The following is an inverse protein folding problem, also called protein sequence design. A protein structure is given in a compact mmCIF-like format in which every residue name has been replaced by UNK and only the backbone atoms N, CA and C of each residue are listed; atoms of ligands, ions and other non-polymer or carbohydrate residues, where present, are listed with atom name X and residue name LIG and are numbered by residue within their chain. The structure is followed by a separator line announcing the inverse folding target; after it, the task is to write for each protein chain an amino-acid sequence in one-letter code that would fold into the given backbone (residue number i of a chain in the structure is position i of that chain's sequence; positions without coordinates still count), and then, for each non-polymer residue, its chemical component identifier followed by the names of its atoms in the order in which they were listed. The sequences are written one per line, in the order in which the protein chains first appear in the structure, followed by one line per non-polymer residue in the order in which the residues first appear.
data_IF_589756615033
#
_entry.id   IF_589756615033
#
_cell.length_a   1.000
_cell.length_b   1.000
_cell.length_c   1.000
_cell.angle_alpha   90.00
_cell.angle_beta   90.00
_cell.angle_gamma   90.00
#
_symmetry.space_group_name_H-M   'P 1'
#
loop_
_entity.id
_entity.type
_entity.pdbx_description
1 polymer ?
#
# COMPACT_ATOMS: atom_id res chain seq x y z
N UNK A 1 -5.77 -5.81 -21.58
CA UNK A 1 -5.41 -4.29 -22.32
C UNK A 1 -6.63 -4.51 -23.61
N UNK A 2 -7.38 -3.45 -24.09
CA UNK A 2 -8.29 -2.90 -25.12
C UNK A 2 -7.66 -2.00 -26.02
N UNK A 3 -7.78 -2.18 -27.23
CA UNK A 3 -6.67 -2.11 -28.47
C UNK A 3 -8.09 -1.25 -29.31
N UNK A 4 -7.93 -0.63 -29.21
CA UNK A 4 -8.37 0.84 -30.16
C UNK A 4 -7.30 1.51 -31.47
N UNK A 5 -8.26 2.29 -31.90
CA UNK A 5 -7.62 3.14 -33.31
C UNK A 5 -7.02 4.37 -32.16
N UNK A 6 -5.88 4.95 -32.45
CA UNK A 6 -5.45 5.54 -31.88
C UNK A 6 -4.18 6.27 -32.19
N UNK A 7 -3.41 7.51 -32.00
CA UNK A 7 -1.79 7.63 -31.68
C UNK A 7 -1.33 8.63 -31.09
N UNK A 8 -0.46 8.67 -30.29
CA UNK A 8 -0.46 9.61 -29.26
C UNK A 8 0.23 11.00 -30.03
N UNK A 9 0.10 12.57 -29.71
CA UNK A 9 0.05 13.57 -30.66
C UNK A 9 1.70 14.01 -29.84
N UNK A 10 2.20 13.30 -28.81
CA UNK A 10 3.59 13.40 -28.43
C UNK A 10 4.07 12.50 -27.80
N UNK A 11 5.44 12.25 -27.57
CA UNK A 11 6.28 11.70 -26.65
C UNK A 11 6.80 11.95 -25.31
N UNK A 12 6.36 13.25 -24.65
CA UNK A 12 6.95 14.15 -23.81
C UNK A 12 5.41 13.81 -23.16
N UNK A 13 5.64 13.77 -21.26
CA UNK A 13 6.77 12.82 -21.25
C UNK A 13 7.77 11.31 -21.98
N UNK A 14 9.18 11.23 -21.88
CA UNK A 14 9.28 10.38 -22.75
C UNK A 14 8.86 9.03 -22.17
N UNK A 15 8.23 7.87 -22.94
CA UNK A 15 7.73 6.34 -22.56
C UNK A 15 8.98 5.67 -22.47
N UNK A 16 8.61 4.73 -21.93
CA UNK A 16 9.53 3.27 -21.53
C UNK A 16 9.31 2.97 -22.63
N UNK A 17 10.56 2.83 -23.16
CA UNK A 17 11.24 2.27 -24.76
C UNK A 17 11.19 0.71 -24.94
N UNK A 18 11.23 -0.04 -25.69
CA UNK A 18 11.81 -1.13 -26.03
C UNK A 18 11.39 -1.44 -27.30
N UNK A 19 13.14 -1.88 -27.74
CA UNK A 19 13.01 -2.53 -28.71
C UNK A 19 13.02 -3.64 -29.89
N UNK A 20 12.54 -4.38 -30.78
CA UNK A 20 12.52 -5.31 -31.37
C UNK A 20 11.35 -6.33 -30.97
N UNK A 21 10.85 -5.59 -30.09
CA UNK A 21 9.53 -6.25 -29.70
C UNK A 21 7.97 -6.62 -30.58
N UNK A 22 7.19 -7.42 -30.94
CA UNK A 22 5.92 -7.23 -31.31
C UNK A 22 5.02 -6.61 -31.18
N UNK A 23 4.20 -6.34 -31.77
CA UNK A 23 2.36 -5.30 -30.86
C UNK A 23 2.23 -6.71 -30.13
N UNK A 24 1.71 -7.75 -30.09
CA UNK A 24 1.38 -8.87 -29.14
C UNK A 24 2.69 -8.43 -27.71
N UNK A 25 3.84 -8.87 -27.90
CA UNK A 25 4.99 -8.91 -26.84
C UNK A 25 4.80 -6.90 -26.34
N UNK A 26 4.18 -6.12 -26.84
CA UNK A 26 4.38 -4.41 -26.85
C UNK A 26 3.21 -4.87 -25.21
N UNK A 27 2.37 -4.89 -26.41
CA UNK A 27 0.92 -4.93 -25.21
C UNK A 27 1.16 -6.01 -23.98
N UNK A 28 1.64 -7.16 -24.28
CA UNK A 28 2.18 -8.33 -23.02
C UNK A 28 2.91 -7.49 -21.64
N UNK A 29 4.11 -6.65 -22.22
CA UNK A 29 4.78 -5.63 -21.53
C UNK A 29 4.01 -4.94 -20.81
N UNK A 30 3.67 -3.96 -21.51
CA UNK A 30 2.46 -3.29 -20.62
C UNK A 30 1.29 -3.62 -19.51
N UNK A 31 0.72 -4.70 -19.98
CA UNK A 31 0.06 -5.30 -19.29
C UNK A 31 0.67 -5.58 -17.91
N UNK A 32 1.69 -6.49 -17.84
CA UNK A 32 2.76 -6.82 -16.82
C UNK A 32 3.55 -5.82 -16.02
N UNK A 33 3.98 -4.20 -16.51
CA UNK A 33 4.29 -3.26 -15.83
C UNK A 33 3.13 -2.47 -15.15
N UNK A 34 3.56 -2.72 -13.86
CA UNK A 34 2.87 -2.02 -13.14
C UNK A 34 1.99 -0.64 -13.50
N UNK A 35 2.84 0.27 -13.96
CA UNK A 35 2.62 1.66 -13.80
C UNK A 35 2.22 2.23 -15.14
N UNK A 36 2.19 1.11 -15.89
CA UNK A 36 1.76 1.30 -17.87
C UNK A 36 0.12 1.12 -18.04
N UNK A 37 -0.34 1.91 -18.18
CA UNK A 37 -1.94 2.48 -18.86
C UNK A 37 -2.08 1.94 -19.85
N UNK A 38 -0.94 2.59 -20.91
CA UNK A 38 -0.94 2.65 -22.36
C UNK A 38 -0.03 1.87 -22.81
N UNK A 39 -0.33 1.18 -24.27
CA UNK A 39 0.88 1.20 -25.59
C UNK A 39 0.81 1.21 -25.98
N UNK A 40 1.58 1.92 -26.90
CA UNK A 40 1.68 2.26 -28.60
C UNK A 40 2.68 1.56 -29.28
N UNK A 41 3.01 0.62 -30.33
CA UNK A 41 3.55 0.68 -31.25
C UNK A 41 3.58 1.65 -32.68
N UNK A 42 5.21 1.58 -32.88
CA UNK A 42 5.69 2.40 -34.37
C UNK A 42 6.85 1.67 -34.93
N UNK A 43 7.36 2.17 -35.49
CA UNK A 43 8.49 1.65 -36.44
C UNK A 43 9.76 1.27 -36.04
N UNK A 44 10.05 2.21 -34.54
CA UNK A 44 10.92 2.30 -34.18
C UNK A 44 11.02 1.63 -32.96
N UNK A 45 9.84 1.06 -32.62
CA UNK A 45 9.49 0.09 -31.53
C UNK A 45 8.36 0.01 -30.45
N UNK A 46 8.32 -0.24 -29.57
CA UNK A 46 7.38 -0.23 -28.22
C UNK A 46 7.33 0.62 -27.50
N UNK A 47 6.39 2.14 -27.27
CA UNK A 47 6.25 2.66 -26.44
C UNK A 47 5.15 2.61 -25.20
N UNK A 48 5.56 2.54 -24.16
CA UNK A 48 4.79 2.39 -22.74
C UNK A 48 4.94 4.03 -22.14
N UNK A 49 2.81 4.49 -22.38
CA UNK A 49 3.12 4.82 -21.28
C UNK A 49 2.58 4.87 -19.89
N UNK A 50 3.15 5.75 -19.03
CA UNK A 50 2.77 5.25 -17.62
C UNK A 50 1.22 5.90 -17.30
N UNK A 51 0.65 6.00 -16.06
CA UNK A 51 -0.21 6.66 -15.50
C UNK A 51 -0.29 8.67 -15.35
N UNK A 52 0.99 8.50 -14.91
CA UNK A 52 1.29 9.98 -14.80
C UNK A 52 2.05 10.60 -15.85
N UNK A 53 2.37 9.69 -17.09
CA UNK A 53 3.22 10.41 -18.42
C UNK A 53 2.45 10.39 -19.81
N UNK A 54 0.55 10.25 -19.55
CA UNK A 54 0.18 9.39 -20.41
C UNK A 54 -0.41 10.84 -21.66
N UNK A 55 0.23 10.64 -22.69
CA UNK A 55 -0.20 11.68 -23.39
C UNK A 55 -1.29 11.94 -24.16
N UNK A 56 -1.80 13.08 -24.97
CA UNK A 56 -3.20 13.11 -25.72
C UNK A 56 -2.99 11.82 -26.62
N UNK A 57 -3.91 11.59 -26.87
CA UNK A 57 -4.09 10.38 -28.08
C UNK A 57 -5.23 10.79 -28.74
N UNK A 58 -4.54 11.19 -30.24
CA UNK A 58 -5.82 11.42 -31.21
C UNK A 58 -6.34 10.09 -31.42
N UNK A 59 -7.69 10.36 -31.87
CA UNK A 59 -8.54 9.04 -32.62
C UNK A 59 -8.29 9.25 -33.85
N UNK A 60 -8.16 7.91 -34.68
CA UNK A 60 -7.63 7.52 -35.66
C UNK A 60 -8.41 6.82 -35.96
N UNK A 61 -8.50 6.02 -37.96
CA UNK A 61 -9.16 5.25 -37.94
C UNK A 61 -8.72 4.07 -38.43
N UNK A 62 -9.30 3.00 -39.46
CA UNK A 62 -8.86 1.90 -39.92
C UNK A 62 -8.07 2.54 -41.33
N UNK A 63 -8.47 3.86 -41.58
CA UNK A 63 -7.51 4.20 -43.18
C UNK A 63 -5.89 5.01 -42.95
N UNK A 64 -5.71 5.09 -41.44
CA UNK A 64 -4.87 6.05 -40.90
C UNK A 64 -3.81 5.04 -40.07
N UNK A 65 -4.49 3.78 -40.20
CA UNK A 65 -3.50 2.67 -39.56
C UNK A 65 -3.30 2.65 -38.06
N UNK A 66 -3.02 3.78 -37.26
CA UNK A 66 -2.52 3.36 -36.28
C UNK A 66 -3.23 3.30 -34.56
N UNK A 67 -3.24 2.22 -34.42
CA UNK A 67 -3.76 1.56 -32.89
C UNK A 67 -3.03 1.70 -31.61
N UNK A 68 -3.45 1.92 -30.48
CA UNK A 68 -3.22 1.61 -29.28
C UNK A 68 -3.87 0.45 -28.70
N UNK A 69 -2.86 0.53 -27.42
CA UNK A 69 -3.96 -0.40 -26.27
C UNK A 69 -3.85 0.17 -24.70
N UNK A 70 -5.16 0.26 -24.79
CA UNK A 70 -5.29 0.51 -22.88
C UNK A 70 -4.89 -0.19 -22.04
N UNK A 71 -4.58 -0.03 -20.70
CA UNK A 71 -4.90 -1.04 -19.78
C UNK A 71 -5.89 -0.32 -19.13
N UNK A 72 -6.95 -1.66 -18.71
CA UNK A 72 -8.35 -0.96 -18.09
C UNK A 72 -8.62 -2.35 -17.20
N UNK A 73 -9.42 -1.43 -15.93
CA UNK A 73 -9.87 -3.36 -15.39
C UNK A 73 -11.03 -3.65 -16.08
N UNK A 74 -11.05 -5.10 -15.63
CA UNK A 74 -11.81 -6.42 -15.92
C UNK A 74 -11.95 -6.80 -14.27
N UNK A 75 -13.63 -6.46 -13.92
CA UNK A 75 -14.01 -7.59 -12.88
C UNK A 75 -13.96 -8.89 -13.14
N UNK A 76 -13.32 -9.71 -12.76
CA UNK A 76 -12.94 -11.05 -13.65
C UNK A 76 -14.07 -11.85 -13.64
N UNK A 77 -15.11 -11.82 -12.81
CA UNK A 77 -16.78 -12.81 -12.91
C UNK A 77 -17.67 -11.82 -13.32
N UNK A 78 -17.39 -11.16 -14.53
CA UNK A 78 -18.92 -10.37 -14.82
C UNK A 78 -19.01 -10.74 -16.46
N UNK A 79 -19.63 -11.58 -16.66
CA UNK A 79 -20.15 -12.83 -17.87
C UNK A 79 -20.91 -11.45 -18.91
N UNK A 80 -21.39 -10.53 -17.94
CA UNK A 80 -21.91 -9.11 -19.22
C UNK A 80 -20.57 -8.21 -19.79
N UNK A 81 -19.30 -8.71 -19.31
CA UNK A 81 -18.17 -8.07 -20.12
C UNK A 81 -17.68 -8.12 -21.41
N UNK A 82 -18.74 -7.02 -22.38
CA UNK A 82 -18.07 -7.52 -23.94
C UNK A 82 -17.00 -6.08 -24.55
N UNK A 83 -16.12 -6.56 -24.64
CA UNK A 83 -15.11 -5.88 -25.21
C UNK A 83 -15.98 -5.12 -26.35
N UNK A 84 -15.40 -4.27 -26.40
CA UNK A 84 -15.97 -2.61 -27.48
C UNK A 84 -15.87 -3.30 -28.82
N UNK A 85 -16.82 -3.38 -29.88
CA UNK A 85 -16.56 -3.96 -30.87
C UNK A 85 -17.04 -3.39 -31.99
N UNK A 86 -16.10 -3.11 -33.22
CA UNK A 86 -16.98 -2.69 -34.29
C UNK A 86 -16.08 -1.76 -35.11
N UNK A 87 -15.99 -1.43 -36.00
CA UNK A 87 -15.04 -1.26 -37.64
C UNK A 87 -14.30 0.08 -36.89
N UNK A 88 -15.18 1.39 -35.50
CA UNK A 88 -14.49 2.16 -34.91
C UNK A 88 -14.60 1.80 -33.74
N UNK A 89 -13.49 1.31 -33.10
CA UNK A 89 -13.70 1.13 -31.68
C UNK A 89 -12.97 2.13 -30.81
N UNK A 90 -13.70 2.85 -29.63
CA UNK A 90 -14.48 1.61 -29.30
C UNK A 90 -16.11 2.19 -29.23
N UNK A 91 -16.79 1.20 -30.31
CA UNK A 91 -18.14 0.91 -30.26
C UNK A 91 -18.46 -0.08 -29.83
N UNK A 92 -19.71 -0.06 -29.61
CA UNK A 92 -20.64 -1.64 -29.64
C UNK A 92 -21.69 -1.98 -30.88
N UNK A 93 -21.30 -2.30 -31.73
CA UNK A 93 -21.64 -2.87 -32.89
C UNK A 93 -21.98 -1.71 -33.66
N UNK A 94 -20.83 -0.92 -33.78
CA UNK A 94 -20.55 0.47 -34.33
C UNK A 94 -21.89 1.70 -33.97
N UNK A 95 -22.21 1.16 -32.94
CA UNK A 95 -23.16 2.34 -31.55
C UNK A 95 -22.17 2.65 -30.75
N UNK A 96 -22.31 4.15 -30.61
CA UNK A 96 -21.71 5.18 -29.34
C UNK A 96 -22.02 4.47 -28.13
N UNK A 97 -20.64 3.97 -27.39
CA UNK A 97 -21.21 3.09 -26.03
C UNK A 97 -21.47 4.22 -25.03
N UNK A 98 -22.85 4.33 -24.51
CA UNK A 98 -23.51 4.80 -23.38
C UNK A 98 -23.61 3.91 -22.56
N UNK A 99 -21.90 3.00 -22.14
CA UNK A 99 -22.30 2.64 -20.80
C UNK A 99 -21.38 2.94 -19.71
N UNK A 100 -22.87 3.98 -18.79
CA UNK A 100 -22.81 3.86 -17.69
C UNK A 100 -21.89 2.78 -16.91
N UNK A 101 -20.89 2.71 -16.41
CA UNK A 101 -20.87 1.76 -15.18
C UNK A 101 -20.59 2.96 -14.07
N UNK A 102 -21.68 2.81 -12.93
CA UNK A 102 -21.99 3.33 -11.35
C UNK A 102 -21.48 2.33 -10.85
N UNK A 103 -20.63 2.31 -10.12
CA UNK A 103 -20.34 1.49 -9.02
C UNK A 103 -21.48 1.84 -8.11
N UNK A 104 -21.78 0.50 -7.64
CA UNK A 104 -23.12 0.12 -6.59
C UNK A 104 -23.04 0.95 -5.17
N UNK A 105 -21.63 1.28 -4.72
CA UNK A 105 -21.21 2.20 -3.34
C UNK A 105 -21.36 3.51 -3.53
N UNK A 106 -21.68 4.10 -5.31
CA UNK A 106 -21.73 5.70 -4.84
C UNK A 106 -23.44 5.58 -5.29
N UNK A 107 -24.15 5.32 -5.03
CA UNK A 107 -25.63 4.80 -5.60
C UNK A 107 -26.57 6.30 -5.24
N UNK A 108 -26.12 7.12 -4.31
CA UNK A 108 -26.39 8.44 -3.36
C UNK A 108 -26.69 9.68 -4.17
N UNK A 109 -26.17 9.95 -5.04
CA UNK A 109 -25.67 11.35 -6.32
C UNK A 109 -26.26 11.46 -7.42
N UNK A 110 -26.68 10.04 -7.97
CA UNK A 110 -26.97 10.49 -9.84
C UNK A 110 -28.39 10.27 -9.83
N UNK A 111 -28.90 10.73 -9.62
CA UNK A 111 -30.94 10.75 -10.35
C UNK A 111 -30.80 11.48 -11.57
N UNK A 112 -30.10 12.58 -11.37
CA UNK A 112 -30.21 13.82 -12.74
C UNK A 112 -29.76 13.85 -14.26
N UNK A 113 -29.53 12.49 -14.97
CA UNK A 113 -28.57 12.42 -16.17
C UNK A 113 -28.95 11.66 -17.25
N UNK A 114 -30.43 11.43 -16.84
CA UNK A 114 -31.37 11.03 -17.81
C UNK A 114 -31.75 12.14 -19.08
N UNK A 115 -30.87 12.59 -20.16
CA UNK A 115 -31.29 13.59 -21.00
C UNK A 115 -30.01 14.36 -21.53
N UNK A 116 -28.94 13.51 -21.65
CA UNK A 116 -27.94 14.37 -22.87
C UNK A 116 -27.00 13.42 -23.46
N UNK A 117 -27.18 13.34 -24.81
CA UNK A 117 -26.16 12.62 -25.44
C UNK A 117 -25.06 12.94 -24.98
N UNK A 118 -24.02 12.39 -24.47
CA UNK A 118 -22.99 12.44 -24.60
C UNK A 118 -22.08 11.65 -25.36
N UNK A 119 -21.30 12.99 -25.83
CA UNK A 119 -20.36 11.93 -26.75
C UNK A 119 -19.03 11.87 -26.20
N UNK A 120 -19.09 11.07 -24.91
CA UNK A 120 -18.25 11.01 -24.30
C UNK A 120 -17.96 9.66 -23.86
N UNK A 121 -16.94 8.83 -24.07
CA UNK A 121 -16.64 7.73 -23.85
C UNK A 121 -15.80 7.41 -22.43
N UNK A 122 -15.79 6.90 -21.48
CA UNK A 122 -14.82 6.56 -20.27
C UNK A 122 -14.87 5.13 -20.13
N UNK A 123 -13.60 4.68 -19.69
CA UNK A 123 -13.13 3.48 -19.07
C UNK A 123 -12.38 3.42 -17.76
N UNK A 124 -12.75 2.69 -17.03
CA UNK A 124 -12.05 2.92 -15.40
C UNK A 124 -10.89 1.93 -15.77
N UNK A 125 -9.88 2.11 -14.57
CA UNK A 125 -8.43 1.30 -14.77
C UNK A 125 -8.53 1.57 -12.92
N UNK A 126 -7.28 0.39 -12.78
CA UNK A 126 -6.81 0.52 -10.95
C UNK A 126 -5.55 -0.31 -11.66
N UNK A 127 -4.73 0.17 -10.43
CA UNK A 127 -3.06 0.25 -10.31
C UNK A 127 -3.03 -0.11 -9.38
N UNK A 128 -1.61 -1.46 -8.61
CA UNK A 128 -1.19 -1.37 -7.35
C UNK A 128 0.13 -1.18 -7.70
N UNK A 129 0.69 0.09 -7.30
CA UNK A 129 2.26 0.21 -7.57
C UNK A 129 2.77 -0.26 -6.26
N UNK A 130 3.81 -1.45 -6.59
CA UNK A 130 4.48 -1.62 -5.07
C UNK A 130 6.24 -2.04 -5.65
N UNK A 131 6.71 -2.05 -6.84
CA UNK A 131 7.88 -1.85 -7.34
C UNK A 131 8.60 -0.87 -7.00
N UNK A 132 8.23 0.22 -6.48
CA UNK A 132 8.80 1.53 -6.45
C UNK A 132 9.41 1.61 -4.90
N UNK A 133 11.13 1.11 -4.94
CA UNK A 133 12.00 1.22 -3.65
C UNK A 133 11.54 2.38 -2.96
N UNK A 134 11.33 3.69 -3.45
CA UNK A 134 11.23 4.87 -2.78
C UNK A 134 10.34 5.57 -2.33
N UNK A 135 9.38 4.95 -2.84
CA UNK A 135 7.93 5.30 -2.19
C UNK A 135 7.03 3.80 -1.34
N UNK A 136 6.06 4.54 -0.86
CA UNK A 136 5.35 2.97 -0.67
C UNK A 136 4.56 2.61 -1.75
N UNK A 137 4.33 1.53 -1.41
CA UNK A 137 2.59 1.20 -2.84
C UNK A 137 1.64 2.20 -2.80
N UNK A 138 1.16 2.31 -3.85
CA UNK A 138 0.27 3.10 -4.18
C UNK A 138 -0.39 2.90 -5.06
N UNK A 139 -1.95 3.32 -4.48
CA UNK A 139 -3.22 2.59 -5.46
C UNK A 139 -3.77 3.62 -6.70
N UNK A 140 -4.22 3.54 -7.91
CA UNK A 140 -3.94 4.31 -8.67
C UNK A 140 -5.64 4.14 -9.06
N UNK A 141 -6.39 4.72 -9.20
CA UNK A 141 -7.14 5.00 -10.30
C UNK A 141 -7.12 6.09 -11.31
N UNK A 142 -7.62 5.43 -12.00
CA UNK A 142 -8.31 6.13 -13.42
C UNK A 142 -9.10 6.58 -14.23
N UNK A 143 -9.37 7.38 -15.20
CA UNK A 143 -10.28 6.96 -15.96
C UNK A 143 -9.62 7.56 -17.59
N UNK A 144 -9.90 6.73 -18.70
CA UNK A 144 -9.60 7.43 -20.00
C UNK A 144 -11.01 7.66 -20.53
N UNK A 145 -10.83 8.90 -21.37
CA UNK A 145 -12.01 9.46 -21.78
C UNK A 145 -11.69 9.70 -22.95
N UNK A 146 -12.52 9.90 -24.01
CA UNK A 146 -12.55 10.48 -25.02
C UNK A 146 -13.99 11.43 -25.65
N UNK A 147 -13.18 12.62 -25.87
CA UNK A 147 -14.24 13.53 -25.83
C UNK A 147 -13.60 14.37 -27.39
N UNK A 148 -14.66 14.46 -28.17
CA UNK A 148 -14.57 14.56 -29.77
C UNK A 148 -13.32 13.85 -30.35
N UNK A 149 -12.34 14.09 -30.58
CA UNK A 149 -11.48 12.88 -31.20
C UNK A 149 -9.99 12.61 -30.25
N UNK A 150 -10.24 13.11 -28.92
CA UNK A 150 -9.25 13.36 -28.28
C UNK A 150 -9.17 12.26 -27.31
N UNK A 151 -8.86 11.06 -26.75
CA UNK A 151 -8.37 10.63 -25.34
C UNK A 151 -7.23 11.28 -24.30
N UNK A 152 -8.31 11.35 -23.44
CA UNK A 152 -7.50 12.28 -21.90
C UNK A 152 -7.34 11.09 -21.08
N UNK A 153 -6.44 11.31 -19.78
CA UNK A 153 -6.39 10.08 -19.27
C UNK A 153 -6.74 11.03 -17.54
N UNK A 154 -7.46 10.83 -16.70
CA UNK A 154 -7.52 11.69 -15.46
C UNK A 154 -7.38 10.66 -14.15
N UNK A 155 -6.61 10.68 -13.50
CA UNK A 155 -6.54 9.54 -12.37
C UNK A 155 -6.38 10.41 -10.78
N UNK A 156 -6.68 9.99 -9.89
CA UNK A 156 -6.31 9.78 -8.57
C UNK A 156 -5.39 8.77 -7.92
N UNK A 157 -4.42 9.23 -7.15
CA UNK A 157 -3.83 8.06 -6.34
C UNK A 157 -3.68 8.26 -4.80
N UNK A 158 -3.46 7.03 -4.46
CA UNK A 158 -3.19 7.51 -2.66
C UNK A 158 -2.28 6.44 -2.42
N UNK A 159 -1.54 6.51 -1.49
CA UNK A 159 -0.31 6.08 -1.35
C UNK A 159 -0.89 4.91 0.06
N UNK A 160 -0.34 3.46 0.37
CA UNK A 160 -1.44 2.62 1.12
C UNK A 160 -0.62 2.99 2.25
N UNK A 161 0.16 3.34 2.86
CA UNK A 161 0.78 4.14 4.29
C UNK A 161 0.94 5.76 3.84
N UNK A 162 0.40 6.14 5.07
CA UNK A 162 0.51 7.84 5.11
C UNK A 162 1.84 8.07 5.26
N UNK A 163 2.64 9.21 4.57
CA UNK A 163 3.84 10.48 4.65
C UNK A 163 3.84 9.94 6.16
N UNK A 164 5.65 9.34 6.37
CA UNK A 164 5.90 9.79 7.39
C UNK A 164 6.15 7.79 7.92
N UNK A 165 5.10 7.14 7.61
CA UNK A 165 5.68 5.49 7.85
C UNK A 165 6.59 4.34 7.27
N UNK A 166 7.71 4.31 7.67
CA UNK A 166 8.89 3.47 6.73
C UNK A 166 8.51 2.34 6.04
N UNK A 167 7.95 1.73 6.60
CA UNK A 167 7.18 0.07 6.16
C UNK A 167 5.76 -0.20 6.21
N UNK A 168 5.89 -1.59 4.98
CA UNK A 168 4.02 -1.63 5.08
C UNK A 168 4.32 -3.49 5.14
N UNK A 169 3.29 -4.11 5.50
CA UNK A 169 3.04 -5.30 5.45
C UNK A 169 1.58 -5.36 5.44
N UNK A 170 1.39 -6.94 4.98
CA UNK A 170 0.25 -7.40 5.18
C UNK A 170 -0.34 -8.36 6.02
N UNK A 171 -0.91 -8.28 6.79
CA UNK A 171 -1.47 -9.30 7.87
C UNK A 171 -2.99 -9.97 7.11
N UNK A 172 -3.47 -10.77 7.98
CA UNK A 172 -4.53 -11.68 7.42
C UNK A 172 -5.85 -10.79 7.45
N UNK A 173 -5.83 -9.74 8.73
CA UNK A 173 -6.57 -8.93 9.11
C UNK A 173 -7.01 -7.23 8.46
N UNK A 174 -5.31 -7.35 7.28
CA UNK A 174 -5.56 -5.96 6.07
C UNK A 174 -3.68 -5.47 6.46
N UNK A 175 -4.15 -4.77 5.55
CA UNK A 175 -2.29 -3.88 5.52
C UNK A 175 -2.37 -3.00 7.08
N UNK A 176 -0.78 -3.05 7.22
CA UNK A 176 -0.05 -2.56 8.53
C UNK A 176 0.88 -1.66 7.77
N UNK A 177 0.92 -0.47 8.55
CA UNK A 177 2.07 0.61 8.14
C UNK A 177 2.65 0.74 9.64
N UNK A 178 3.69 0.63 9.27
CA UNK A 178 5.42 0.72 10.30
C UNK A 178 6.04 1.61 10.49
N UNK A 179 6.24 2.50 11.80
CA UNK A 179 7.05 3.08 11.60
C UNK A 179 8.02 3.61 12.83
N UNK A 180 9.15 3.89 12.93
CA UNK A 180 10.46 4.00 14.27
C UNK A 180 10.31 5.10 14.52
N UNK A 181 9.74 5.49 15.73
CA UNK A 181 10.58 7.01 16.52
C UNK A 181 11.09 6.86 17.34
N UNK A 182 12.68 7.70 17.19
CA UNK A 182 13.80 7.90 18.07
C UNK A 182 13.78 9.76 18.68
N UNK A 183 14.07 9.45 19.79
CA UNK A 183 14.51 10.84 20.03
C UNK A 183 15.73 10.70 20.50
N UNK A 184 16.75 11.99 20.40
CA UNK A 184 18.19 11.60 20.77
C UNK A 184 17.52 12.85 22.06
N UNK A 185 17.23 12.09 22.59
CA UNK A 185 16.62 13.29 24.28
C UNK A 185 17.14 12.74 25.36
N UNK A 186 18.45 12.94 25.58
CA UNK A 186 19.50 12.45 26.83
C UNK A 186 18.81 13.72 27.91
N UNK A 187 18.05 12.90 28.54
CA UNK A 187 17.30 13.24 30.05
C UNK A 187 16.50 14.00 30.07
N UNK A 188 14.81 13.40 29.32
CA UNK A 188 13.50 13.53 29.71
C UNK A 188 13.30 12.02 30.04
N UNK A 189 12.35 12.41 31.27
CA UNK A 189 11.41 11.13 31.53
C UNK A 189 10.03 10.78 30.47
N UNK A 190 10.87 10.18 29.85
CA UNK A 190 9.93 9.27 28.01
C UNK A 190 9.35 8.68 28.85
N UNK A 191 8.21 8.38 29.41
CA UNK A 191 8.03 7.07 29.71
C UNK A 191 7.05 6.55 28.59
N UNK A 192 6.27 5.37 28.81
CA UNK A 192 5.42 5.08 27.94
C UNK A 192 4.10 5.74 27.36
N UNK A 193 3.49 6.91 28.37
CA UNK A 193 2.21 7.28 27.88
C UNK A 193 3.03 8.88 26.97
N UNK A 194 4.40 8.93 26.87
CA UNK A 194 5.13 10.37 26.06
C UNK A 194 5.31 9.03 25.02
N UNK A 195 6.05 8.25 24.62
CA UNK A 195 6.14 7.61 23.53
C UNK A 195 4.71 7.12 23.24
N UNK A 196 3.27 6.69 23.49
CA UNK A 196 1.70 6.45 23.31
C UNK A 196 1.38 7.77 22.38
N UNK A 197 1.46 8.58 23.12
CA UNK A 197 1.21 10.37 22.48
C UNK A 197 1.94 10.49 21.32
N UNK A 198 3.26 10.36 21.33
CA UNK A 198 3.73 10.97 20.07
C UNK A 198 3.28 9.72 19.21
N UNK A 199 3.02 8.49 18.65
CA UNK A 199 2.54 7.58 18.03
C UNK A 199 1.39 7.79 17.58
N UNK A 200 0.33 8.29 18.34
CA UNK A 200 -1.45 8.92 18.24
C UNK A 200 -0.92 9.87 17.46
N UNK A 201 0.40 11.14 17.32
CA UNK A 201 0.06 12.25 16.55
C UNK A 201 0.01 11.76 14.86
N UNK A 202 1.06 10.46 14.95
CA UNK A 202 1.02 9.95 13.08
C UNK A 202 -0.38 9.02 13.00
N UNK A 203 -1.31 9.14 14.21
CA UNK A 203 -2.35 8.19 13.58
C UNK A 203 -2.12 6.64 14.39
N UNK A 204 -1.16 6.56 14.68
CA UNK A 204 -0.79 5.36 15.34
C UNK A 204 -0.70 4.69 16.39
N UNK A 205 -1.22 3.50 16.89
CA UNK A 205 -0.86 2.73 18.30
C UNK A 205 0.67 2.26 18.37
N UNK A 206 1.34 1.85 19.47
CA UNK A 206 2.22 0.59 19.62
C UNK A 206 1.60 -0.32 19.45
N UNK A 207 2.85 -1.21 18.30
CA UNK A 207 2.47 -2.51 17.62
C UNK A 207 2.55 -3.44 18.89
N UNK A 208 1.32 -4.62 17.98
CA UNK A 208 1.16 -5.99 18.29
C UNK A 208 1.69 -6.83 17.96
N UNK A 209 1.97 -8.22 18.35
CA UNK A 209 2.80 -9.47 17.77
C UNK A 209 1.75 -10.45 17.36
N UNK A 210 0.80 -9.96 16.82
CA UNK A 210 -0.58 -11.15 16.56
C UNK A 210 -0.32 -11.56 15.48
N UNK A 211 0.73 -12.27 14.76
CA UNK A 211 0.80 -12.94 13.65
C UNK A 211 2.17 -13.48 12.99
N UNK A 212 2.42 -14.63 13.21
CA UNK A 212 3.51 -14.98 12.43
C UNK A 212 4.79 -13.69 12.04
N UNK A 213 4.09 -13.36 10.66
CA UNK A 213 4.69 -12.23 9.77
C UNK A 213 5.12 -11.09 10.31
N UNK A 214 4.22 -10.50 11.94
CA UNK A 214 5.14 -9.69 12.49
C UNK A 214 5.99 -9.35 12.85
N UNK A 215 5.93 -10.90 13.98
CA UNK A 215 7.83 -11.66 14.26
C UNK A 215 8.88 -11.21 13.28
N UNK A 216 8.57 -11.70 11.69
CA UNK A 216 9.84 -11.73 11.18
C UNK A 216 9.85 -10.58 10.18
N UNK A 217 8.67 -9.21 10.01
CA UNK A 217 8.74 -8.18 9.71
C UNK A 217 9.19 -7.01 10.19
N UNK A 218 8.66 -6.99 11.62
CA UNK A 218 9.11 -5.82 12.62
C UNK A 218 10.97 -5.98 12.75
N UNK A 219 11.86 -7.38 13.24
CA UNK A 219 12.80 -6.94 13.06
C UNK A 219 13.54 -6.50 11.47
N UNK A 220 13.14 -6.87 10.41
CA UNK A 220 13.53 -6.20 9.27
C UNK A 220 13.38 -4.69 8.86
N UNK A 221 12.47 -3.86 9.26
CA UNK A 221 12.28 -2.95 9.65
C UNK A 221 13.20 -2.08 10.65
N UNK A 222 13.53 -2.75 11.86
CA UNK A 222 14.32 -2.16 12.74
C UNK A 222 15.76 -2.67 12.29
N UNK A 223 16.03 -3.50 11.57
CA UNK A 223 17.77 -3.45 10.71
C UNK A 223 17.57 -2.34 9.95
N UNK A 224 16.63 -2.23 8.79
CA UNK A 224 16.69 -1.15 8.35
C UNK A 224 17.14 0.50 9.46
N UNK A 225 16.50 0.40 10.04
CA UNK A 225 16.99 1.92 10.81
C UNK A 225 17.95 2.01 11.84
N UNK A 226 18.13 0.95 12.14
CA UNK A 226 19.33 0.55 12.89
C UNK A 226 20.51 0.86 12.82
N UNK A 227 21.01 0.90 10.92
CA UNK A 227 22.01 1.49 10.77
C UNK A 227 22.45 3.00 10.65
N UNK A 228 21.31 3.69 10.74
CA UNK A 228 21.63 5.14 10.98
C UNK A 228 21.55 5.91 11.68
N UNK A 229 20.99 5.08 13.42
CA UNK A 229 20.99 5.75 14.18
C UNK A 229 21.95 5.29 15.90
N UNK A 230 21.92 3.82 15.80
CA UNK A 230 22.73 3.33 17.02
C UNK A 230 23.79 2.25 16.77
N UNK A 231 24.68 2.32 15.71
CA UNK A 231 25.65 1.39 16.32
C UNK A 231 26.10 0.68 17.37
N UNK A 232 26.34 -0.45 16.75
CA UNK A 232 27.23 -1.75 18.13
C UNK A 232 25.90 -1.34 19.61
N UNK A 233 24.93 -1.21 19.86
CA UNK A 233 24.47 -1.37 21.49
C UNK A 233 22.97 -1.88 21.30
N UNK A 234 22.57 -2.29 22.56
CA UNK A 234 21.40 -3.11 22.51
C UNK A 234 20.79 -2.27 23.06
N UNK A 235 19.45 -2.37 22.37
CA UNK A 235 18.28 -0.94 22.64
C UNK A 235 16.98 -1.28 23.10
N UNK A 236 16.06 -0.64 23.82
CA UNK A 236 14.53 -1.21 23.73
C UNK A 236 13.62 -0.30 23.29
N UNK A 237 12.78 -1.00 22.56
CA UNK A 237 11.80 -0.02 21.59
C UNK A 237 10.50 -0.49 22.31
N UNK A 238 9.89 0.04 22.92
CA UNK A 238 8.31 -0.01 22.82
C UNK A 238 7.48 -0.45 22.98
N UNK A 239 6.77 -1.57 22.81
CA UNK A 239 5.44 -2.36 21.92
C UNK A 239 4.21 -2.34 22.75
N UNK A 240 3.21 -2.49 22.46
CA UNK A 240 2.04 -2.33 23.34
C UNK A 240 2.07 -3.22 24.33
N UNK A 241 0.57 -2.86 25.51
CA UNK A 241 1.32 -4.04 26.62
C UNK A 241 1.86 -3.60 27.60
N UNK A 242 1.04 -3.12 28.70
CA UNK A 242 1.28 -2.42 30.43
C UNK A 242 0.60 -3.75 31.44
N UNK A 243 1.66 -4.20 31.77
CA UNK A 243 1.05 -4.91 33.10
C UNK A 243 -0.40 -4.58 34.20
N UNK A 244 -1.23 -5.50 34.34
CA UNK A 244 -2.05 -4.62 34.96
C UNK A 244 -1.75 -4.68 36.72
N UNK A 245 -2.38 -4.08 36.87
CA UNK A 245 -2.29 -3.93 38.64
C UNK A 245 -1.98 -5.05 39.52
N UNK A 246 -3.00 -6.16 39.10
CA UNK A 246 -3.18 -7.34 39.59
C UNK A 246 -2.07 -8.38 39.46
N UNK A 247 -1.31 -8.01 38.86
CA UNK A 247 -0.02 -8.56 38.06
C UNK A 247 1.19 -8.13 38.58
N UNK A 248 1.81 -6.72 38.89
CA UNK A 248 2.35 -6.28 39.55
C UNK A 248 2.82 -7.15 40.46
N UNK A 249 2.09 -7.58 41.86
CA UNK A 249 2.48 -7.62 42.81
C UNK A 249 3.22 -9.41 42.39
N UNK A 250 2.24 -9.95 41.43
CA UNK A 250 2.50 -11.36 41.56
C UNK A 250 3.04 -11.85 40.10
N UNK A 251 3.74 -11.58 39.16
CA UNK A 251 3.95 -11.52 37.65
C UNK A 251 4.63 -12.87 37.47
N UNK A 252 4.25 -13.63 38.20
CA UNK A 252 4.62 -15.30 38.00
C UNK A 252 3.64 -16.27 38.02
N UNK A 253 2.70 -15.82 38.16
CA UNK A 253 1.47 -16.54 38.65
C UNK A 253 1.08 -16.69 36.74
N UNK A 254 0.40 -18.26 36.38
CA UNK A 254 -0.03 -19.14 35.37
C UNK A 254 -1.12 -17.70 34.66
N UNK A 255 -1.93 -16.79 35.06
CA UNK A 255 -3.16 -15.72 34.45
C UNK A 255 -2.15 -14.77 33.89
N UNK A 256 -0.84 -14.32 34.65
CA UNK A 256 0.28 -13.16 35.08
C UNK A 256 0.59 -12.77 33.48
N UNK A 257 1.40 -14.47 33.37
CA UNK A 257 2.10 -14.92 32.10
C UNK A 257 1.41 -15.08 31.00
N UNK A 258 0.25 -14.83 30.98
CA UNK A 258 -0.39 -14.57 29.32
C UNK A 258 -1.44 -13.46 29.59
N UNK A 259 -1.54 -12.94 27.70
CA UNK A 259 -2.14 -11.69 27.51
C UNK A 259 -3.11 -11.10 28.81
N UNK A 260 -3.64 -11.79 29.99
CA UNK A 260 -4.83 -11.53 30.93
C UNK A 260 -3.92 -10.92 31.71
N UNK A 261 -2.62 -10.72 31.85
CA UNK A 261 -1.35 -10.06 32.45
C UNK A 261 -1.11 -8.82 32.48
N UNK A 262 -1.68 -8.33 31.23
CA UNK A 262 -1.50 -7.09 30.32
C UNK A 262 -2.79 -6.33 29.67
N UNK A 263 -2.43 -4.98 30.00
CA UNK A 263 -3.62 -4.33 29.24
C UNK A 263 -2.80 -3.62 28.09
N UNK A 264 -3.86 -3.80 26.52
CA UNK A 264 -3.43 -3.61 25.22
C UNK A 264 -4.13 -2.30 24.86
N UNK A 265 -3.68 -1.57 24.36
CA UNK A 265 -4.80 -0.34 23.64
C UNK A 265 -4.69 -0.64 21.93
N UNK A 266 -4.13 -1.16 21.55
CA UNK A 266 -4.44 -1.74 20.17
C UNK A 266 -5.83 -2.70 20.22
N UNK A 267 -7.02 -2.19 19.33
CA UNK A 267 -8.34 -3.17 19.84
C UNK A 267 -7.99 -4.20 18.46
N UNK A 268 -6.88 -4.65 17.67
CA UNK A 268 -7.26 -5.91 16.95
C UNK A 268 -6.35 -6.89 17.42
N UNK A 269 -5.39 -6.54 18.93
CA UNK A 269 -4.97 -7.56 19.85
C UNK A 269 -5.49 -8.87 19.58
N UNK A 270 -4.94 -9.94 18.76
CA UNK A 270 -5.71 -11.20 18.88
C UNK A 270 -5.31 -12.17 20.39
N UNK A 271 -5.10 -11.16 21.68
CA UNK A 271 -5.57 -11.84 23.12
C UNK A 271 -4.81 -12.89 23.43
N UNK A 272 -3.41 -13.03 22.42
CA UNK A 272 -2.54 -14.28 23.02
C UNK A 272 -1.09 -13.46 22.70
N UNK A 273 -0.11 -14.43 23.25
CA UNK A 273 1.33 -13.89 23.30
C UNK A 273 1.98 -14.86 22.47
N UNK A 274 1.21 -15.72 21.87
CA UNK A 274 2.50 -16.88 21.11
C UNK A 274 3.60 -16.52 20.25
N UNK A 275 3.21 -15.45 19.53
CA UNK A 275 4.47 -14.84 18.62
C UNK A 275 5.35 -13.52 19.32
N UNK A 276 5.38 -13.60 20.69
CA UNK A 276 5.94 -12.23 20.92
C UNK A 276 7.77 -13.02 21.43
N UNK A 277 7.85 -14.55 21.49
CA UNK A 277 9.26 -14.98 21.00
C UNK A 277 9.98 -14.08 22.00
N UNK A 278 9.61 -14.71 23.53
CA UNK A 278 10.32 -14.23 24.80
C UNK A 278 11.93 -14.45 24.67
N UNK A 279 12.64 -13.14 25.17
CA UNK A 279 13.94 -13.34 25.51
C UNK A 279 13.96 -14.21 27.38
N UNK A 280 13.25 -13.72 27.97
CA UNK A 280 13.07 -13.90 29.15
C UNK A 280 11.49 -15.03 29.30
N UNK A 281 10.57 -14.10 30.04
CA UNK A 281 9.10 -14.68 29.60
C UNK A 281 8.04 -13.13 30.06
N UNK A 282 7.01 -14.01 29.99
CA UNK A 282 5.67 -12.97 30.35
C UNK A 282 6.13 -12.48 31.85
N UNK A 283 6.28 -13.25 32.62
CA UNK A 283 6.68 -13.54 34.15
C UNK A 283 7.83 -12.03 35.06
N UNK A 284 8.30 -11.82 33.56
CA UNK A 284 10.04 -11.43 33.77
C UNK A 284 9.27 -9.68 34.88
N UNK A 285 10.47 -9.41 36.12
CA UNK A 285 10.12 -7.74 36.66
C UNK A 285 11.17 -7.96 37.53
N UNK A 286 12.50 -7.29 36.95
CA UNK A 286 13.78 -7.24 37.56
C UNK A 286 13.45 -5.91 38.38
N UNK A 287 13.27 -4.96 38.31
CA UNK A 287 12.62 -3.50 38.65
C UNK A 287 11.21 -3.45 39.09
N UNK A 288 10.83 -3.20 40.31
CA UNK A 288 9.75 -2.78 40.84
C UNK A 288 9.11 -2.03 39.76
N UNK A 289 9.09 -1.49 38.20
CA UNK A 289 8.59 -0.54 37.09
C UNK A 289 8.70 -1.53 35.66
N UNK A 290 9.41 -2.41 36.00
CA UNK A 290 9.36 -3.38 34.86
C UNK A 290 8.00 -4.05 34.45
N UNK A 291 6.93 -3.28 33.93
CA UNK A 291 5.66 -4.11 33.38
C UNK A 291 5.21 -3.45 32.70
N UNK A 292 6.21 -2.97 30.99
CA UNK A 292 5.95 -2.58 29.84
C UNK A 292 6.76 -3.51 28.83
N UNK A 293 5.80 -3.76 27.97
CA UNK A 293 6.32 -4.73 27.09
C UNK A 293 7.53 -4.29 26.11
N UNK A 294 8.53 -4.59 25.88
CA UNK A 294 9.57 -3.96 24.69
C UNK A 294 10.01 -5.09 23.49
N UNK A 295 10.36 -4.76 22.80
CA UNK A 295 11.36 -5.44 22.01
C UNK A 295 12.74 -5.53 22.51
N UNK A 296 13.27 -6.30 22.90
CA UNK A 296 15.23 -6.39 22.91
C UNK A 296 15.66 -6.23 21.71
N UNK A 297 16.32 -5.19 20.86
CA UNK A 297 17.20 -5.66 19.71
C UNK A 297 18.62 -5.53 19.91
N UNK A 298 19.05 -6.47 19.80
CA UNK A 298 20.29 -6.89 20.22
C UNK A 298 21.50 -6.28 19.47
N UNK A 299 22.99 -6.29 19.89
CA UNK A 299 24.28 -6.03 19.32
C UNK A 299 23.65 -6.85 18.18
N UNK A 300 24.90 -6.17 16.73
CA UNK A 300 24.76 -7.04 15.62
C UNK A 300 24.78 -8.68 15.34
N UNK A 301 24.15 -9.14 14.95
CA UNK A 301 24.24 -10.44 15.00
C UNK A 301 23.07 -11.38 15.50
N UNK A 302 21.93 -10.98 16.31
CA UNK A 302 20.89 -11.23 17.00
C UNK A 302 19.95 -11.05 16.16
N UNK A 303 19.02 -11.80 17.46
CA UNK A 303 17.51 -11.61 17.28
C UNK A 303 16.86 -11.06 17.49
N UNK A 304 16.20 -10.40 17.33
CA UNK A 304 15.14 -9.86 18.16
C UNK A 304 13.90 -10.45 18.87
N UNK A 305 14.08 -9.96 20.51
CA UNK A 305 13.03 -10.80 21.09
C UNK A 305 11.99 -9.59 22.00
N UNK A 306 10.85 -10.72 22.71
CA UNK A 306 10.24 -9.49 23.55
C UNK A 306 10.69 -9.62 24.98
N UNK A 307 10.37 -8.51 25.93
CA UNK A 307 10.77 -8.75 27.22
C UNK A 307 10.29 -7.85 28.22
N UNK A 308 10.05 -8.03 28.94
CA UNK A 308 9.25 -6.71 30.22
C UNK A 308 10.27 -5.89 30.82
N UNK A 309 10.58 -4.44 30.27
CA UNK A 309 11.00 -3.39 31.29
C UNK A 309 10.70 -2.25 31.43
N UNK A 310 11.10 -1.64 32.16
CA UNK A 310 10.84 -0.57 32.57
C UNK A 310 9.49 0.66 31.77
N UNK A 311 8.40 0.79 32.32
CA UNK A 311 7.49 1.91 32.10
C UNK A 311 7.99 3.61 31.86
N UNK A 312 8.60 3.72 32.99
CA UNK A 312 9.25 4.73 33.16
C UNK A 312 11.08 4.45 31.82
N UNK A 313 11.63 5.62 32.12
CA UNK A 313 12.65 5.82 30.85
C UNK A 313 13.82 4.57 31.10
N UNK A 314 14.30 4.39 30.16
CA UNK A 314 15.91 3.48 29.85
C UNK A 314 16.69 4.62 30.06
N UNK A 315 17.35 4.90 31.39
CA UNK A 315 18.67 4.63 31.68
C UNK A 315 19.83 3.63 31.17
#
# INVERSE_FOLDING_TARGET
MMIVWGKPSSFNPVPQFYQNIDWPACIQTCYEYQSCVLAFQNTSGCNLFLFNGFPPIQKTNSTEGSIVAFKIYSTENRTDYVCPNGINAPTFNNKNATVLFVDENLKTELKFLRRNVFNSFVFQGYLYLDSNPDYYPEKVWYNISLTGSLWTLSYNWAPLCQFGYYGYYDNPDGTWCAMFLSSNLTKQNIGVNYDATACQRFGALFPTINYPVDAQVIPVFLNRSHVDFMPNEQYYIRIDGVRTKACQSAPKTASCMTAAGFTFTDSRFKGNLNNYGWATNAGARSGSDDDCLVLVYPPIGGNVKVDVRRCSDFN
#
